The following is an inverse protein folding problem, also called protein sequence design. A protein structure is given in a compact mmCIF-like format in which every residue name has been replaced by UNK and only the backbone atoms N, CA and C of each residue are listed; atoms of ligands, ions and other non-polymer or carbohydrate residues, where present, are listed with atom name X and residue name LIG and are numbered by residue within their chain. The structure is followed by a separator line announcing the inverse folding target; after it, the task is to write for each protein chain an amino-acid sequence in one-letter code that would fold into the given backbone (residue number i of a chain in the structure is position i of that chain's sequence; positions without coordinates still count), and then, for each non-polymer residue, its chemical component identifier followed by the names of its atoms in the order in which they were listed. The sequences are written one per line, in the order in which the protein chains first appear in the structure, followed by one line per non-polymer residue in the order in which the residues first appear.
data_IF_752341575923
#
_entry.id   IF_752341575923
#
_cell.length_a   1.000
_cell.length_b   1.000
_cell.length_c   1.000
_cell.angle_alpha   90.00
_cell.angle_beta   90.00
_cell.angle_gamma   90.00
#
_symmetry.space_group_name_H-M   'P 1'
#
loop_
_entity.id
_entity.type
_entity.pdbx_description
1 polymer ?
#
# COMPACT_ATOMS: atom_id res chain seq x y z
N UNK A 1 -3.99 -6.41 2.53
CA UNK A 1 -3.73 -6.03 3.71
C UNK A 1 -4.18 -6.05 5.03
N UNK A 2 -4.31 -6.15 6.14
CA UNK A 2 -5.17 -6.65 7.17
C UNK A 2 -4.24 -5.05 8.39
N UNK A 3 -5.93 -4.87 8.78
CA UNK A 3 -5.84 -3.63 10.08
C UNK A 3 -4.74 -2.97 10.35
N UNK A 4 -3.73 -3.96 10.73
CA UNK A 4 -2.69 -3.34 11.55
C UNK A 4 -1.52 -3.01 10.26
N UNK A 5 -1.41 -2.90 9.32
CA UNK A 5 -0.44 -3.06 7.84
C UNK A 5 -1.21 -1.53 7.13
N UNK A 6 -2.10 -1.15 6.99
CA UNK A 6 -2.85 0.21 6.44
C UNK A 6 -2.46 1.33 6.64
N UNK A 7 -2.51 1.93 7.94
CA UNK A 7 -1.66 2.78 8.40
C UNK A 7 0.40 3.06 8.35
N UNK A 8 0.34 2.11 8.23
CA UNK A 8 1.74 1.70 8.09
C UNK A 8 1.99 2.15 6.18
N UNK A 9 1.31 1.63 5.39
CA UNK A 9 1.09 1.22 4.04
C UNK A 9 1.05 2.57 3.70
N UNK A 10 -0.04 3.38 4.48
CA UNK A 10 -0.08 5.09 3.70
C UNK A 10 0.64 5.73 3.72
N UNK A 11 1.83 5.57 5.25
CA UNK A 11 2.17 6.62 5.89
C UNK A 11 3.89 6.40 4.70
N UNK A 12 3.92 4.91 4.51
CA UNK A 12 5.22 5.02 3.12
C UNK A 12 4.67 5.54 2.22
N UNK A 13 3.32 5.63 1.13
CA UNK A 13 3.13 6.08 0.34
C UNK A 13 3.40 7.61 0.35
N UNK A 14 3.01 8.49 1.47
CA UNK A 14 3.00 9.70 1.77
C UNK A 14 4.45 10.02 1.61
N UNK A 15 5.08 9.73 2.48
CA UNK A 15 6.64 9.93 2.66
C UNK A 15 7.26 9.85 1.11
N UNK A 16 6.43 9.14 -0.05
CA UNK A 16 6.87 8.73 -1.23
C UNK A 16 6.85 10.08 -1.96
N UNK A 17 5.75 10.95 -1.35
CA UNK A 17 5.25 11.83 -2.14
C UNK A 17 3.96 10.94 -3.27
N UNK A 18 3.05 9.85 -2.89
CA UNK A 18 2.24 9.17 -3.73
C UNK A 18 0.97 9.46 -3.05
N UNK A 19 -0.26 9.86 -3.26
CA UNK A 19 -1.28 9.96 -2.98
C UNK A 19 -2.10 8.32 -2.61
N UNK A 20 -2.49 8.67 -2.01
CA UNK A 20 -3.62 7.82 -1.68
C UNK A 20 -5.47 8.36 -1.95
N UNK A 21 -5.75 7.36 -2.84
CA UNK A 21 -6.49 7.95 -3.64
C UNK A 21 -8.42 7.14 -2.69
N UNK A 22 -8.31 5.91 -2.34
CA UNK A 22 -9.38 4.85 -1.65
C UNK A 22 -8.90 4.04 -0.61
N UNK A 23 -9.57 3.36 0.16
CA UNK A 23 -9.40 2.19 0.84
C UNK A 23 -10.57 1.36 1.42
N UNK A 24 -10.58 0.56 1.15
CA UNK A 24 -12.08 -0.17 1.21
C UNK A 24 -11.47 -1.90 1.24
N UNK A 25 -12.82 -2.62 2.18
CA UNK A 25 -12.82 -3.91 1.53
C UNK A 25 -13.78 -4.50 0.85
N UNK A 26 -13.46 -5.55 -0.01
CA UNK A 26 -14.79 -6.64 -0.94
C UNK A 26 -15.54 -7.45 -0.26
N UNK A 27 -15.05 -7.72 0.52
CA UNK A 27 -15.51 -9.14 1.40
C UNK A 27 -16.93 -8.62 2.52
N UNK A 28 -17.79 -9.95 2.75
CA UNK A 28 -18.87 -8.51 4.11
C UNK A 28 -18.49 -9.68 4.90
N UNK A 29 -17.61 -10.79 5.04
CA UNK A 29 -17.68 -11.89 6.13
C UNK A 29 -16.28 -12.24 6.26
N UNK A 30 -15.15 -11.92 5.58
CA UNK A 30 -13.76 -11.78 5.46
C UNK A 30 -13.08 -12.04 6.82
N UNK A 31 -12.53 -13.22 7.39
CA UNK A 31 -11.19 -12.91 8.39
C UNK A 31 -10.05 -13.79 8.00
N UNK A 32 -8.64 -13.06 8.42
CA UNK A 32 -8.78 -12.17 8.99
C UNK A 32 -9.57 -10.43 8.07
N UNK A 33 -9.78 -9.65 8.30
CA UNK A 33 -10.68 -8.51 6.82
C UNK A 33 -9.54 -7.83 6.26
N UNK A 34 -9.69 -8.26 5.07
CA UNK A 34 -8.54 -7.78 3.91
C UNK A 34 -8.86 -5.97 3.50
N UNK A 35 -8.34 -5.58 3.66
CA UNK A 35 -8.15 -3.91 3.09
C UNK A 35 -6.98 -4.14 1.54
N UNK A 36 -8.05 -2.71 0.72
CA UNK A 36 -7.17 -2.61 -0.48
C UNK A 36 -7.33 -1.09 -0.55
N UNK A 37 -6.07 -0.59 -0.97
CA UNK A 37 -5.61 0.50 -1.39
C UNK A 37 -5.47 0.95 -2.32
N UNK A 38 -6.03 2.25 -3.44
CA UNK A 38 -5.69 2.69 -4.63
C UNK A 38 -4.92 3.97 -4.28
N UNK A 39 -4.21 4.08 -5.02
CA UNK A 39 -2.58 4.98 -5.03
C UNK A 39 -2.69 5.88 -6.20
N UNK A 40 -2.38 6.85 -6.38
CA UNK A 40 -1.66 7.44 -7.59
C UNK A 40 -0.41 8.31 -7.43
N UNK A 41 0.15 8.39 -8.65
CA UNK A 41 1.09 9.81 -8.54
C UNK A 41 1.92 9.72 -10.02
N UNK A 42 2.58 11.01 -10.04
CA UNK A 42 2.84 10.84 -11.91
C UNK A 42 4.74 11.24 -11.28
N UNK A 43 5.82 11.03 -12.02
CA UNK A 43 7.25 11.78 -11.89
C UNK A 43 8.13 10.27 -12.43
N UNK A 44 9.44 10.60 -12.09
CA UNK A 44 10.64 10.17 -12.35
C UNK A 44 9.96 8.48 -11.93
N UNK A 45 10.43 7.51 -12.76
CA UNK A 45 9.95 6.44 -12.84
C UNK A 45 10.94 5.23 -11.50
N UNK A 46 12.03 5.81 -11.46
CA UNK A 46 12.86 5.14 -10.54
C UNK A 46 12.78 5.38 -9.34
N UNK A 47 12.02 6.67 -9.38
CA UNK A 47 11.82 7.72 -7.65
C UNK A 47 10.69 6.83 -7.23
N UNK A 48 9.68 6.61 -8.34
CA UNK A 48 8.22 5.79 -7.88
C UNK A 48 8.63 4.73 -7.75
N UNK A 49 9.56 3.49 -8.40
CA UNK A 49 9.76 2.44 -8.27
C UNK A 49 10.43 2.32 -6.70
N UNK A 50 11.05 3.13 -6.39
CA UNK A 50 12.21 3.25 -4.88
C UNK A 50 10.75 3.67 -3.60
N UNK A 51 10.14 4.35 -4.23
CA UNK A 51 9.03 4.65 -2.89
C UNK A 51 7.86 3.67 -2.87
N UNK A 52 7.52 3.21 -3.92
CA UNK A 52 6.38 2.04 -4.07
C UNK A 52 7.15 0.15 -3.35
N UNK A 53 8.43 0.30 -3.40
CA UNK A 53 9.14 -0.99 -2.97
C UNK A 53 9.06 -0.73 -1.37
N UNK A 54 9.52 0.75 -0.99
CA UNK A 54 9.21 0.80 0.76
C UNK A 54 7.85 0.83 0.75
N UNK A 55 6.89 0.76 0.13
CA UNK A 55 5.12 0.88 0.77
C UNK A 55 5.02 -0.69 1.04
N UNK A 56 5.45 -1.34 0.00
CA UNK A 56 5.61 -2.87 -0.11
C UNK A 56 6.04 -3.27 1.37
N UNK A 57 7.33 -3.40 1.59
CA UNK A 57 7.93 -3.23 2.63
C UNK A 57 7.37 -3.16 4.43
N UNK A 58 6.71 -2.12 3.63
CA UNK A 58 5.47 -1.81 4.84
C UNK A 58 4.09 -2.58 5.50
N UNK A 59 4.43 -3.79 4.77
CA UNK A 59 3.12 -4.78 4.70
C UNK A 59 4.17 -6.07 4.42
N UNK A 60 3.31 -7.25 4.68
CA UNK A 60 3.74 -8.12 5.30
C UNK A 60 3.83 -9.29 3.82
N UNK A 61 3.78 -8.72 2.66
CA UNK A 61 3.83 -9.35 0.91
C UNK A 61 5.42 -9.82 1.35
N UNK A 62 5.56 -10.93 0.49
CA UNK A 62 6.78 -11.89 0.00
C UNK A 62 6.59 -11.33 -1.30
N UNK A 63 8.33 -11.39 -1.47
CA UNK A 63 8.34 -11.33 -3.45
C UNK A 63 8.50 -12.28 -3.50
N UNK A 64 7.86 -12.23 -4.99
CA UNK A 64 7.68 -13.80 -6.05
C UNK A 64 8.94 -14.55 -6.03
N UNK A 65 9.54 -15.43 -5.37
CA UNK A 65 11.09 -16.06 -6.18
C UNK A 65 10.70 -16.25 -7.26
#
# INVERSE_FOLDING_TARGET
MTANEVNRAIRALRRGKIDVVSLHNHALRDEPRLFYMHFWSVGDAVRLARALHRAAEATDVAPVA
#
